data_IF_637379330079
#
_entry.id   IF_637379330079
#
_cell.length_a   1.000
_cell.length_b   1.000
_cell.length_c   1.000
_cell.angle_alpha   90.00
_cell.angle_beta   90.00
_cell.angle_gamma   90.00
#
_symmetry.space_group_name_H-M   'P 1'
#
loop_
_entity.id
_entity.type
_entity.pdbx_description
1 polymer ?
#
# COMPACT_ATOMS: atom_id res chain seq x y z
N UNK A 1 -27.07 32.45 25.28
CA UNK A 1 -25.73 32.61 25.94
C UNK A 1 -24.86 31.49 25.73
N UNK A 2 -23.71 31.84 24.68
CA UNK A 2 -22.38 31.41 24.73
C UNK A 2 -21.66 31.09 25.47
N UNK A 3 -21.16 30.77 26.13
CA UNK A 3 -20.12 30.46 27.67
C UNK A 3 -18.88 29.66 26.84
N UNK A 4 -18.16 30.24 26.75
CA UNK A 4 -16.70 30.08 26.01
C UNK A 4 -15.70 29.38 27.37
N UNK A 5 -15.83 28.00 27.37
CA UNK A 5 -14.60 27.98 28.21
C UNK A 5 -13.04 28.39 28.35
N UNK A 6 -12.94 29.37 29.02
CA UNK A 6 -11.75 29.76 29.65
C UNK A 6 -10.33 28.74 30.76
N UNK A 7 -10.06 28.05 29.75
CA UNK A 7 -8.92 27.27 30.97
C UNK A 7 -8.69 26.04 30.05
N UNK A 8 -8.03 24.92 30.67
CA UNK A 8 -7.84 23.57 30.02
C UNK A 8 -8.31 22.40 30.57
N UNK A 9 -9.78 23.04 30.89
CA UNK A 9 -11.07 21.69 30.96
C UNK A 9 -11.72 21.96 29.96
N UNK A 10 -12.08 20.86 29.42
CA UNK A 10 -13.44 20.13 29.11
C UNK A 10 -14.58 20.69 29.02
N UNK A 11 -15.68 21.07 28.43
CA UNK A 11 -16.95 20.93 28.59
C UNK A 11 -17.89 21.00 28.24
N UNK A 12 -18.89 20.16 28.38
CA UNK A 12 -20.40 20.03 27.34
C UNK A 12 -20.77 21.35 27.10
N UNK A 13 -21.50 21.55 25.61
CA UNK A 13 -21.74 23.05 25.40
C UNK A 13 -22.03 22.94 24.15
N UNK A 14 -22.82 23.68 23.40
CA UNK A 14 -23.20 24.18 22.24
C UNK A 14 -21.89 24.67 21.29
N UNK A 15 -21.07 24.09 20.32
CA UNK A 15 -20.19 24.80 19.77
C UNK A 15 -21.00 26.03 18.34
N UNK A 16 -20.12 26.50 17.91
CA UNK A 16 -20.62 28.05 16.94
C UNK A 16 -21.23 27.17 15.80
N UNK A 17 -22.84 28.04 15.61
CA UNK A 17 -23.48 27.34 14.57
C UNK A 17 -22.87 27.92 13.43
N UNK A 18 -23.08 26.93 11.87
CA UNK A 18 -22.75 27.01 10.64
C UNK A 18 -23.94 27.31 9.72
N UNK A 19 -24.06 28.24 8.85
CA UNK A 19 -25.05 28.41 7.84
C UNK A 19 -24.30 28.20 6.53
N UNK A 20 -25.03 27.67 5.31
CA UNK A 20 -24.75 27.98 3.81
C UNK A 20 -25.74 27.84 3.45
N UNK A 21 -25.06 28.04 1.93
CA UNK A 21 -26.38 27.52 0.42
C UNK A 21 -25.41 27.03 -0.07
N UNK A 22 -25.98 25.77 -0.51
CA UNK A 22 -25.55 25.06 -1.80
C UNK A 22 -26.42 24.98 -2.78
N UNK A 23 -26.39 24.30 -3.88
CA UNK A 23 -27.11 23.95 -4.96
C UNK A 23 -27.56 22.86 -4.96
N UNK A 24 -27.12 21.98 -4.04
CA UNK A 24 -27.14 20.35 -3.89
C UNK A 24 -28.03 20.05 -2.99
N UNK A 25 -27.71 21.39 -1.40
CA UNK A 25 -28.97 21.11 -0.47
C UNK A 25 -29.69 22.21 -0.44
N UNK A 26 -29.95 23.28 -0.76
CA UNK A 26 -30.14 24.95 -0.56
C UNK A 26 -29.80 25.13 0.70
N UNK A 27 -30.77 25.65 1.51
CA UNK A 27 -30.29 26.29 3.13
C UNK A 27 -30.33 25.07 3.66
N UNK A 28 -28.95 25.07 4.41
CA UNK A 28 -28.17 24.49 5.19
C UNK A 28 -27.63 25.26 6.30
N UNK A 29 -27.80 24.29 7.49
CA UNK A 29 -27.90 24.69 8.96
C UNK A 29 -27.38 23.73 9.37
N UNK A 30 -26.35 24.25 10.21
CA UNK A 30 -25.25 23.01 11.24
C UNK A 30 -25.38 23.70 12.85
N UNK A 31 -25.96 22.66 13.55
CA UNK A 31 -25.58 23.34 15.19
C UNK A 31 -24.49 21.98 16.07
N UNK A 32 -23.51 22.43 16.03
CA UNK A 32 -22.93 21.14 17.12
C UNK A 32 -23.30 21.30 18.30
N UNK A 33 -23.72 20.14 19.14
CA UNK A 33 -22.96 19.97 20.40
C UNK A 33 -21.63 19.33 20.56
N UNK A 34 -21.25 19.83 21.57
CA UNK A 34 -19.97 18.82 22.46
C UNK A 34 -20.25 18.17 23.75
N UNK A 35 -20.14 16.86 23.67
CA UNK A 35 -20.45 16.28 25.19
C UNK A 35 -19.13 15.87 25.37
N UNK A 36 -18.81 16.29 26.68
CA UNK A 36 -18.01 15.65 27.61
C UNK A 36 -17.98 14.42 28.14
N UNK A 37 -18.07 12.95 27.73
CA UNK A 37 -18.69 11.82 28.42
C UNK A 37 -18.37 11.59 29.70
N UNK A 38 -16.48 11.46 29.20
CA UNK A 38 -15.56 10.87 30.47
C UNK A 38 -14.26 11.73 30.12
N UNK A 39 -13.66 12.22 30.98
CA UNK A 39 -12.24 11.74 29.98
C UNK A 39 -10.81 11.15 29.19
N UNK A 40 -11.56 10.27 29.23
CA UNK A 40 -10.85 9.09 28.18
C UNK A 40 -12.06 9.06 26.81
N UNK A 41 -13.14 9.71 27.04
CA UNK A 41 -14.23 9.92 25.55
C UNK A 41 -15.37 11.19 25.76
N UNK A 42 -15.14 11.53 24.38
CA UNK A 42 -16.47 12.67 24.04
C UNK A 42 -16.71 12.16 22.96
N UNK A 43 -18.46 13.16 22.27
CA UNK A 43 -18.99 13.10 21.52
C UNK A 43 -19.20 14.26 20.56
N UNK A 44 -19.46 14.58 19.61
CA UNK A 44 -19.87 15.98 19.15
C UNK A 44 -21.14 15.39 18.29
N UNK A 45 -22.29 15.81 18.26
CA UNK A 45 -23.73 15.46 18.01
C UNK A 45 -24.25 16.84 17.02
N UNK A 46 -24.52 16.70 15.73
CA UNK A 46 -24.44 17.70 14.46
C UNK A 46 -25.43 17.78 13.82
N UNK A 47 -26.99 18.16 14.97
CA UNK A 47 -28.28 18.43 13.50
C UNK A 47 -27.46 19.46 12.45
N UNK A 48 -27.89 18.64 11.29
CA UNK A 48 -27.58 19.17 9.72
C UNK A 48 -28.59 19.68 8.97
N UNK A 49 -29.06 20.44 8.97
CA UNK A 49 -30.89 20.76 8.90
C UNK A 49 -30.37 20.96 6.87
N UNK A 50 -30.73 20.31 6.07
CA UNK A 50 -30.89 20.24 4.78
C UNK A 50 -32.34 20.39 4.20
N UNK A 51 -32.40 21.92 3.41
CA UNK A 51 -34.00 22.33 3.25
C UNK A 51 -34.56 21.68 1.80
N UNK A 52 -33.23 21.48 0.91
CA UNK A 52 -33.82 20.84 -0.34
C UNK A 52 -33.87 19.62 -0.29
N UNK A 53 -33.51 18.49 1.02
CA UNK A 53 -33.70 16.74 1.18
C UNK A 53 -35.07 16.92 2.23
N UNK A 54 -35.71 18.06 2.91
CA UNK A 54 -35.98 18.16 3.37
C UNK A 54 -36.54 17.53 4.73
N UNK A 55 -35.16 16.79 5.31
CA UNK A 55 -34.81 16.74 6.64
C UNK A 55 -33.63 16.80 7.57
N UNK A 56 -33.32 16.33 8.90
CA UNK A 56 -32.17 16.95 9.37
C UNK A 56 -31.28 15.42 8.97
N UNK A 57 -29.96 15.63 8.83
CA UNK A 57 -29.06 14.42 9.16
C UNK A 57 -28.10 14.49 10.33
N UNK A 58 -28.10 13.58 11.31
CA UNK A 58 -27.79 13.54 12.46
C UNK A 58 -26.06 13.29 12.37
N UNK A 59 -24.83 14.06 12.60
CA UNK A 59 -23.94 13.68 11.93
C UNK A 59 -23.32 13.32 13.63
N UNK A 60 -22.92 12.29 14.20
CA UNK A 60 -22.29 12.20 15.28
C UNK A 60 -21.07 11.61 15.51
N UNK A 61 -20.10 12.35 16.00
CA UNK A 61 -18.78 11.92 16.06
C UNK A 61 -18.72 11.55 17.64
N UNK A 62 -17.89 10.58 17.46
CA UNK A 62 -17.40 9.69 19.09
C UNK A 62 -16.20 9.22 19.09
N UNK A 63 -15.24 10.11 19.93
CA UNK A 63 -13.87 9.34 20.04
C UNK A 63 -13.49 8.99 21.48
N UNK A 64 -12.84 8.40 21.61
CA UNK A 64 -12.66 7.51 22.72
C UNK A 64 -10.88 7.18 22.96
N UNK A 65 -10.48 6.88 24.36
CA UNK A 65 -8.89 6.38 24.40
C UNK A 65 -8.98 5.42 25.27
N UNK A 66 -8.53 4.42 25.09
CA UNK A 66 -8.27 2.68 25.71
C UNK A 66 -6.60 2.75 25.61
N UNK A 67 -6.91 1.41 26.93
CA UNK A 67 -5.64 0.47 26.58
C UNK A 67 -5.25 -0.22 25.44
N UNK A 68 -6.27 -0.36 25.07
CA UNK A 68 -6.08 -1.18 23.31
C UNK A 68 -5.77 0.18 22.26
N UNK A 69 -5.53 1.48 22.36
CA UNK A 69 -5.45 2.55 21.21
C UNK A 69 -6.63 3.51 21.44
N UNK A 70 -6.43 4.42 20.90
CA UNK A 70 -7.33 5.83 20.26
C UNK A 70 -7.90 5.43 19.42
N UNK A 71 -9.14 5.75 19.14
CA UNK A 71 -10.13 5.81 18.27
C UNK A 71 -11.30 6.75 17.82
N UNK A 72 -11.52 6.91 16.82
CA UNK A 72 -12.61 7.87 16.28
C UNK A 72 -13.97 6.83 15.55
N UNK A 73 -15.29 7.12 15.92
CA UNK A 73 -16.27 6.33 15.23
C UNK A 73 -17.27 7.47 14.34
N UNK A 74 -17.51 8.08 13.34
CA UNK A 74 -18.83 9.29 13.04
C UNK A 74 -20.11 8.01 12.72
N UNK A 75 -20.87 8.14 13.11
CA UNK A 75 -22.31 7.64 12.27
C UNK A 75 -22.86 8.78 11.68
N UNK A 76 -23.32 9.29 10.63
CA UNK A 76 -24.69 10.04 9.91
C UNK A 76 -25.19 9.57 9.41
N UNK A 77 -26.49 9.80 10.03
CA UNK A 77 -27.69 8.91 9.67
C UNK A 77 -28.99 10.27 9.35
N UNK A 78 -29.23 9.63 7.98
CA UNK A 78 -30.39 10.82 7.42
C UNK A 78 -31.71 10.19 7.36
N UNK A 79 -32.62 10.38 8.43
CA UNK A 79 -33.84 9.05 8.40
C UNK A 79 -34.48 9.06 7.02
N UNK A 80 -34.75 10.22 6.00
CA UNK A 80 -35.51 10.12 4.66
C UNK A 80 -34.69 11.63 3.94
N UNK A 81 -34.34 10.73 3.07
CA UNK A 81 -34.47 12.10 1.91
C UNK A 81 -34.98 11.98 0.64
N UNK A 82 -35.81 13.30 0.41
CA UNK A 82 -36.69 13.67 -0.54
C UNK A 82 -36.21 14.09 -2.28
N UNK A 83 -34.69 14.14 -1.71
CA UNK A 83 -34.09 14.06 -3.55
C UNK A 83 -33.77 12.09 -4.12
N UNK A 84 -33.20 11.64 -3.19
CA UNK A 84 -32.94 10.45 -3.39
C UNK A 84 -34.17 9.48 -3.54
N UNK A 85 -35.22 9.75 -3.01
CA UNK A 85 -36.41 9.35 -3.06
C UNK A 85 -37.07 9.79 -4.73
N UNK A 86 -37.11 10.74 -4.98
CA UNK A 86 -37.23 11.33 -6.54
C UNK A 86 -36.75 10.91 -7.33
N UNK A 87 -35.28 10.53 -7.40
CA UNK A 87 -34.36 9.88 -8.22
C UNK A 87 -33.82 8.43 -7.97
N UNK A 88 -34.70 8.05 -7.31
CA UNK A 88 -34.67 6.30 -6.90
C UNK A 88 -35.83 5.72 -6.30
N UNK A 89 -37.24 5.88 -7.26
CA UNK A 89 -38.42 5.80 -6.88
C UNK A 89 -38.64 4.23 -6.67
N UNK A 90 -37.68 3.00 -7.05
CA UNK A 90 -38.12 1.64 -7.06
C UNK A 90 -37.20 1.63 -5.82
N UNK A 91 -36.64 2.13 -5.03
CA UNK A 91 -35.56 1.90 -3.65
C UNK A 91 -36.78 1.55 -2.76
N UNK A 92 -36.60 0.64 -1.68
CA UNK A 92 -37.24 0.76 -0.65
C UNK A 92 -37.03 1.80 0.99
N UNK A 93 -35.99 2.30 0.64
CA UNK A 93 -36.11 3.18 1.68
C UNK A 93 -35.33 4.31 1.08
N UNK A 94 -35.40 5.42 1.80
CA UNK A 94 -34.45 6.83 1.36
C UNK A 94 -33.58 6.87 2.62
N UNK A 95 -33.61 5.98 3.42
CA UNK A 95 -32.67 6.46 4.49
C UNK A 95 -31.11 6.32 3.72
N UNK A 96 -30.12 7.53 4.56
CA UNK A 96 -28.97 7.22 4.09
C UNK A 96 -27.90 7.74 5.10
N UNK A 97 -27.03 6.88 5.28
CA UNK A 97 -26.30 6.78 6.20
C UNK A 97 -24.46 6.62 5.75
N UNK A 98 -23.48 6.99 6.77
CA UNK A 98 -22.02 6.44 6.97
C UNK A 98 -21.87 5.99 7.95
N UNK A 99 -21.20 4.95 8.08
CA UNK A 99 -20.07 4.34 9.06
C UNK A 99 -18.75 4.91 8.79
N UNK A 100 -18.07 5.29 9.94
CA UNK A 100 -16.64 5.54 10.25
C UNK A 100 -16.20 5.24 11.24
N UNK A 101 -14.76 4.14 11.36
CA UNK A 101 -14.53 3.46 12.21
C UNK A 101 -13.02 3.68 11.94
N UNK A 102 -11.96 4.36 12.56
CA UNK A 102 -10.49 4.59 13.02
C UNK A 102 -10.16 3.72 14.13
N UNK A 103 -8.93 3.01 14.12
CA UNK A 103 -8.63 3.11 15.20
C UNK A 103 -7.31 2.21 15.05
N UNK A 104 -6.21 2.65 16.05
CA UNK A 104 -4.85 2.59 16.27
C UNK A 104 -4.58 2.44 17.62
N UNK A 105 -3.63 1.58 17.70
CA UNK A 105 -3.40 1.17 19.67
C UNK A 105 -1.82 0.32 19.28
N UNK A 106 -1.46 0.60 20.86
CA UNK A 106 -0.31 -0.70 20.79
C UNK A 106 -1.07 -0.97 22.69
N UNK A 107 -1.11 -2.41 23.04
CA UNK A 107 -1.35 -2.73 23.96
C UNK A 107 -0.18 -3.79 24.52
N UNK A 108 0.51 -3.36 25.79
CA UNK A 108 0.85 -4.47 26.53
C UNK A 108 2.69 -4.57 25.41
N UNK A 109 2.55 -3.28 24.62
CA UNK A 109 3.89 -3.08 24.28
C UNK A 109 4.42 -4.71 22.73
N UNK A 110 3.20 -5.34 22.94
CA UNK A 110 3.19 -6.11 21.70
C UNK A 110 2.23 -6.34 20.85
N UNK A 111 1.02 -6.18 20.95
CA UNK A 111 -0.24 -5.68 20.30
C UNK A 111 -0.01 -4.79 20.05
N UNK A 112 -0.80 -4.99 18.89
CA UNK A 112 -1.56 -4.12 17.94
C UNK A 112 -2.57 -3.89 17.20
N UNK A 113 -3.17 -3.11 17.41
CA UNK A 113 -4.56 -2.66 16.71
C UNK A 113 -4.81 -2.02 15.68
N UNK A 114 -5.30 -1.87 14.59
CA UNK A 114 -5.84 -0.96 13.19
C UNK A 114 -6.98 -1.06 13.24
N UNK A 115 -7.73 -0.08 12.69
CA UNK A 115 -9.10 0.12 11.87
C UNK A 115 -9.21 0.54 10.95
N UNK A 116 -9.59 0.46 10.22
CA UNK A 116 -9.79 1.56 8.91
C UNK A 116 -11.04 1.22 8.23
N UNK A 117 -12.10 1.61 8.67
CA UNK A 117 -13.54 1.06 7.97
C UNK A 117 -14.38 2.15 7.94
N UNK A 118 -14.88 2.24 6.60
CA UNK A 118 -15.90 3.10 5.94
C UNK A 118 -17.35 2.06 5.08
N UNK A 119 -18.25 2.74 5.60
CA UNK A 119 -19.64 2.11 4.77
C UNK A 119 -20.54 3.36 4.53
N UNK A 120 -21.13 3.53 3.65
CA UNK A 120 -22.34 3.81 3.15
C UNK A 120 -23.75 3.52 2.81
N UNK A 121 -24.41 3.47 3.13
CA UNK A 121 -25.91 3.38 2.47
C UNK A 121 -26.18 3.23 1.09
N UNK A 122 -25.61 3.88 -0.01
CA UNK A 122 -25.70 3.97 -1.51
C UNK A 122 -24.69 4.48 -2.26
N UNK A 123 -24.03 3.88 -3.50
CA UNK A 123 -23.53 4.10 -4.28
C UNK A 123 -22.84 6.27 -3.93
N UNK A 124 -24.00 6.76 -4.50
CA UNK A 124 -23.91 7.92 -4.52
C UNK A 124 -24.02 9.16 -3.41
N UNK A 125 -23.61 8.30 -2.70
CA UNK A 125 -23.52 8.83 -0.96
C UNK A 125 -22.15 10.39 -0.64
N UNK A 126 -21.55 9.63 -1.55
CA UNK A 126 -19.95 10.80 -1.52
C UNK A 126 -20.20 11.73 -2.51
N UNK A 127 -21.08 11.26 -3.86
CA UNK A 127 -21.51 12.37 -5.01
C UNK A 127 -22.55 13.43 -4.20
N UNK A 128 -23.46 12.86 -3.25
CA UNK A 128 -24.99 13.77 -2.54
C UNK A 128 -24.08 14.64 -1.50
N UNK A 129 -23.00 14.06 -0.91
CA UNK A 129 -22.67 14.91 0.36
C UNK A 129 -21.10 14.92 0.72
N UNK A 130 -20.20 16.52 0.93
CA UNK A 130 -19.34 16.53 1.27
C UNK A 130 -19.14 15.93 2.54
N UNK A 131 -18.08 15.17 2.26
CA UNK A 131 -17.82 14.44 3.64
C UNK A 131 -15.74 14.02 3.26
N UNK A 132 -15.15 14.16 4.76
CA UNK A 132 -13.54 14.51 4.78
C UNK A 132 -13.72 12.76 4.95
N UNK A 133 -14.37 11.83 4.84
CA UNK A 133 -14.43 10.06 5.01
C UNK A 133 -14.59 9.57 4.01
N UNK A 134 -14.34 10.57 2.73
CA UNK A 134 -14.24 9.76 1.07
C UNK A 134 -14.54 10.77 0.33
N UNK A 135 -14.72 10.39 -0.75
CA UNK A 135 -14.81 11.08 -2.22
C UNK A 135 -15.78 10.36 -2.98
N UNK A 136 -16.25 11.10 -3.91
CA UNK A 136 -16.71 11.17 -5.01
C UNK A 136 -15.88 9.86 -6.02
N UNK A 137 -14.62 10.51 -6.41
CA UNK A 137 -14.04 10.70 -7.19
C UNK A 137 -13.19 9.17 -6.29
N UNK A 138 -13.39 8.37 -5.39
CA UNK A 138 -12.29 7.47 -4.92
C UNK A 138 -13.11 5.72 -5.50
N UNK A 139 -14.13 5.85 -5.96
CA UNK A 139 -14.84 4.38 -6.68
C UNK A 139 -15.23 3.73 -5.77
N UNK A 140 -14.85 3.40 -4.41
CA UNK A 140 -14.73 2.58 -2.97
C UNK A 140 -14.75 2.86 -1.98
N UNK A 141 -14.83 2.15 -0.80
CA UNK A 141 -14.87 2.39 0.57
C UNK A 141 -13.74 1.35 0.96
N UNK A 142 -12.89 1.30 1.92
CA UNK A 142 -12.16 0.18 2.24
C UNK A 142 -12.48 -0.38 3.46
N UNK A 143 -12.67 -1.32 3.50
CA UNK A 143 -12.96 -1.54 5.33
C UNK A 143 -11.33 -2.77 5.74
N UNK A 144 -10.91 -2.13 6.66
CA UNK A 144 -9.73 -2.97 6.86
C UNK A 144 -9.69 -3.55 8.07
N UNK A 145 -9.78 -4.66 8.63
CA UNK A 145 -9.47 -5.26 10.10
C UNK A 145 -7.95 -5.47 10.46
N UNK A 146 -6.74 -4.98 11.43
CA UNK A 146 -5.64 -6.25 11.78
C UNK A 146 -5.46 -5.39 13.06
N UNK A 147 -4.85 -7.15 13.48
CA UNK A 147 -4.31 -7.55 14.71
C UNK A 147 -3.15 -8.06 14.78
N UNK A 148 -1.97 -7.38 15.23
CA UNK A 148 -0.74 -7.77 15.31
C UNK A 148 -0.19 -8.15 16.77
N UNK A 149 0.22 -8.92 16.69
CA UNK A 149 1.59 -9.49 17.27
C UNK A 149 3.27 -8.80 17.48
N UNK A 150 4.02 -8.82 18.39
CA UNK A 150 5.41 -8.39 18.03
C UNK A 150 6.25 -8.86 19.04
N UNK A 151 6.84 -9.92 19.35
CA UNK A 151 8.50 -9.79 20.29
C UNK A 151 10.00 -9.85 19.18
N UNK A 152 10.63 -9.88 19.74
CA UNK A 152 11.90 -9.35 19.27
C UNK A 152 12.50 -10.34 18.49
N UNK A 153 11.70 -11.65 18.24
CA UNK A 153 12.45 -12.71 16.99
C UNK A 153 11.19 -12.73 16.19
N UNK A 154 10.19 -12.60 16.59
CA UNK A 154 8.69 -13.25 15.88
C UNK A 154 7.82 -11.73 15.95
N UNK A 155 7.14 -11.79 14.69
CA UNK A 155 5.82 -11.05 14.26
C UNK A 155 4.45 -11.47 13.46
N UNK A 156 3.32 -11.73 13.71
CA UNK A 156 2.42 -12.48 13.05
C UNK A 156 1.12 -11.36 13.09
N UNK A 157 0.85 -11.19 12.02
CA UNK A 157 -0.19 -9.81 11.96
C UNK A 157 -1.75 -11.04 11.37
N UNK A 158 -3.08 -10.80 11.64
CA UNK A 158 -4.13 -11.39 10.99
C UNK A 158 -4.87 -10.10 10.46
N UNK A 159 -5.00 -10.01 9.37
CA UNK A 159 -6.11 -8.70 8.68
C UNK A 159 -7.00 -9.06 7.99
N UNK A 160 -7.98 -8.54 7.91
CA UNK A 160 -8.62 -8.60 6.60
C UNK A 160 -9.49 -7.18 6.03
N UNK A 161 -9.58 -7.32 4.56
CA UNK A 161 -10.03 -6.00 3.60
C UNK A 161 -10.54 -6.64 3.23
N UNK A 162 -12.06 -5.75 2.75
CA UNK A 162 -13.10 -5.62 1.74
C UNK A 162 -13.13 -3.84 1.18
N UNK A 163 -13.90 -4.38 0.67
CA UNK A 163 -14.13 -3.13 -0.24
C UNK A 163 -15.52 -2.80 -0.94
N UNK A 164 -16.21 -1.53 -0.37
CA UNK A 164 -17.56 -1.05 -1.01
C UNK A 164 -17.15 -0.56 -2.12
N UNK A 165 -17.67 -1.15 -3.11
CA UNK A 165 -17.63 -0.33 -4.73
C UNK A 165 -18.84 0.01 -4.92
N UNK A 166 -19.05 1.32 -5.67
CA UNK A 166 -19.85 2.34 -5.86
C UNK A 166 -19.86 2.33 -7.67
N UNK A 167 -19.58 1.73 -8.07
CA UNK A 167 -19.38 2.19 -9.74
C UNK A 167 -20.41 0.41 -9.91
N UNK A 168 -21.81 0.85 -10.80
CA UNK A 168 -22.82 -0.18 -11.61
C UNK A 168 -21.48 -0.66 -12.38
N UNK A 169 -20.62 0.00 -13.27
CA UNK A 169 -19.92 -1.08 -14.05
C UNK A 169 -19.14 -2.10 -13.63
N UNK A 170 -18.97 -3.29 -13.62
CA UNK A 170 -18.60 -4.31 -13.76
C UNK A 170 -17.46 -4.83 -13.18
N UNK A 171 -16.71 -3.81 -11.98
CA UNK A 171 -15.55 -3.90 -11.80
C UNK A 171 -15.35 -4.93 -10.57
N UNK A 172 -14.28 -5.85 -11.29
CA UNK A 172 -14.05 -6.76 -10.51
C UNK A 172 -12.55 -6.06 -9.10
N UNK A 173 -12.76 -6.34 -8.16
CA UNK A 173 -12.07 -6.34 -7.41
C UNK A 173 -11.39 -7.36 -6.15
N UNK A 174 -10.70 -7.74 -6.09
CA UNK A 174 -10.20 -9.07 -5.13
C UNK A 174 -9.98 -8.30 -3.60
N UNK A 175 -10.41 -8.83 -2.86
CA UNK A 175 -9.70 -8.79 -1.06
C UNK A 175 -9.51 -9.87 -0.62
N UNK A 176 -9.13 -9.65 0.12
CA UNK A 176 -7.97 -10.49 1.31
C UNK A 176 -8.70 -10.82 2.20
N UNK A 177 -9.15 -12.23 2.54
CA UNK A 177 -10.13 -12.70 3.71
C UNK A 177 -10.34 -13.85 4.28
N UNK A 178 -9.84 -14.03 5.47
CA UNK A 178 -8.48 -12.69 5.94
C UNK A 178 -7.32 -13.18 5.02
N UNK A 179 -6.26 -12.44 5.75
CA UNK A 179 -4.52 -12.58 5.74
C UNK A 179 -4.12 -12.91 6.99
N UNK A 180 -3.40 -14.18 6.93
CA UNK A 180 -2.01 -13.77 7.98
C UNK A 180 -0.99 -13.82 7.83
N UNK A 181 0.31 -13.54 8.20
CA UNK A 181 1.09 -12.97 8.01
C UNK A 181 2.38 -13.27 9.17
N UNK A 182 2.92 -14.01 8.99
CA UNK A 182 4.16 -14.50 10.08
C UNK A 182 5.62 -14.11 9.45
N UNK A 183 6.86 -13.48 10.29
CA UNK A 183 8.04 -13.76 10.13
C UNK A 183 8.40 -14.40 11.51
N UNK A 184 9.47 -15.10 11.31
CA UNK A 184 10.83 -15.41 12.58
C UNK A 184 11.79 -14.40 11.77
N UNK A 185 12.55 -14.42 12.65
CA UNK A 185 13.96 -14.32 12.45
C UNK A 185 14.88 -14.65 13.09
N UNK A 186 16.14 -15.07 13.03
CA UNK A 186 17.12 -15.69 14.22
C UNK A 186 18.16 -15.25 13.37
N UNK A 187 18.85 -14.03 13.91
CA UNK A 187 20.53 -13.27 13.72
C UNK A 187 21.05 -14.17 14.76
N UNK A 188 22.56 -13.96 13.80
CA UNK A 188 24.40 -15.02 14.76
C UNK A 188 23.63 -15.85 14.58
N UNK A 189 23.37 -16.75 13.65
CA UNK A 189 23.76 -18.31 13.69
C UNK A 189 24.71 -18.79 13.26
N UNK A 190 25.81 -18.55 13.56
CA UNK A 190 27.26 -18.19 13.23
C UNK A 190 27.28 -17.09 12.32
N UNK A 191 28.26 -17.33 11.06
CA UNK A 191 27.86 -16.29 10.82
C UNK A 191 26.93 -15.76 9.68
N UNK A 192 25.45 -16.42 9.98
CA UNK A 192 24.23 -16.34 9.05
C UNK A 192 23.39 -15.28 9.73
N UNK A 193 22.48 -14.79 8.85
CA UNK A 193 21.22 -14.19 9.73
C UNK A 193 20.21 -15.18 9.17
N UNK A 194 19.13 -15.63 9.49
CA UNK A 194 17.79 -16.21 8.85
C UNK A 194 16.63 -16.01 9.44
N UNK A 195 16.00 -16.28 8.78
CA UNK A 195 14.36 -15.57 8.68
C UNK A 195 13.64 -16.74 7.83
N UNK A 196 12.26 -17.06 8.45
CA UNK A 196 11.12 -17.75 7.77
C UNK A 196 9.69 -16.63 7.78
N UNK A 197 9.60 -16.70 6.35
CA UNK A 197 8.23 -15.94 6.15
C UNK A 197 7.38 -16.57 5.65
N UNK A 198 5.62 -16.67 6.51
CA UNK A 198 4.87 -17.19 6.04
C UNK A 198 3.74 -16.39 6.06
N UNK A 199 2.46 -16.94 5.21
CA UNK A 199 1.58 -16.28 4.76
C UNK A 199 0.63 -16.84 4.42
N UNK A 200 -0.75 -16.81 4.58
CA UNK A 200 -2.10 -17.22 4.50
C UNK A 200 -3.00 -16.44 4.22
N UNK A 201 -3.89 -16.92 2.87
CA UNK A 201 -4.68 -15.60 2.25
C UNK A 201 -5.81 -16.29 2.12
N UNK A 202 -6.69 -16.06 1.66
CA UNK A 202 -7.91 -16.51 1.25
C UNK A 202 -8.62 -15.27 0.39
N UNK A 203 -8.52 -15.55 -0.72
CA UNK A 203 -9.16 -14.36 -2.16
C UNK A 203 -10.52 -14.34 -2.12
N UNK A 204 -11.05 -13.47 -2.63
CA UNK A 204 -12.63 -13.39 -3.00
C UNK A 204 -13.16 -12.05 -3.64
N UNK A 205 -13.86 -12.17 -4.61
CA UNK A 205 -13.83 -11.05 -5.55
C UNK A 205 -15.54 -10.22 -5.05
N UNK A 206 -15.33 -9.62 -5.85
CA UNK A 206 -16.75 -8.60 -5.30
C UNK A 206 -17.86 -9.25 -6.79
N UNK A 207 -17.75 -9.94 -7.67
CA UNK A 207 -18.04 -10.38 -8.69
C UNK A 207 -18.30 -12.03 -8.47
N UNK A 208 -19.49 -12.95 -8.64
CA UNK A 208 -19.57 -13.81 -8.11
C UNK A 208 -18.83 -15.08 -9.22
N UNK A 209 -18.96 -14.74 -10.64
CA UNK A 209 -18.39 -15.51 -11.44
C UNK A 209 -17.04 -15.84 -11.42
N UNK A 210 -16.01 -14.91 -10.89
CA UNK A 210 -14.78 -14.97 -10.88
C UNK A 210 -14.08 -15.76 -10.11
N UNK A 211 -12.33 -16.27 -10.54
CA UNK A 211 -11.69 -17.44 -9.53
C UNK A 211 -11.45 -16.68 -7.55
N UNK A 212 -11.64 -17.61 -7.23
CA UNK A 212 -10.55 -17.12 -6.09
C UNK A 212 -10.16 -18.41 -5.39
N UNK A 213 -9.25 -18.01 -4.34
CA UNK A 213 -8.36 -19.13 -4.18
C UNK A 213 -7.99 -19.01 -2.82
N UNK A 214 -7.46 -20.04 -1.81
CA UNK A 214 -6.61 -19.75 -0.62
C UNK A 214 -5.25 -20.12 -0.92
N UNK A 215 -4.11 -19.40 -0.19
CA UNK A 215 -2.89 -19.43 -1.19
C UNK A 215 -2.26 -19.55 0.24
N UNK A 216 -1.49 -20.50 0.67
CA UNK A 216 -0.23 -20.81 1.49
C UNK A 216 1.42 -20.40 0.38
N UNK A 217 1.82 -19.60 1.60
CA UNK A 217 3.61 -19.01 0.83
C UNK A 217 4.10 -19.29 2.28
N UNK A 218 5.83 -19.90 1.71
CA UNK A 218 6.77 -20.82 3.03
C UNK A 218 7.91 -19.51 2.36
N UNK A 219 8.60 -18.76 2.82
CA UNK A 219 9.62 -17.85 2.63
C UNK A 219 10.71 -18.20 3.11
N UNK A 220 12.25 -19.68 3.86
CA UNK A 220 12.96 -19.64 4.22
C UNK A 220 14.47 -18.59 3.68
N UNK A 221 15.17 -18.11 4.20
CA UNK A 221 15.90 -17.40 3.62
C UNK A 221 17.27 -17.07 4.69
N UNK A 222 18.15 -17.69 4.06
CA UNK A 222 19.51 -17.72 4.83
C UNK A 222 20.69 -16.45 4.05
N UNK A 223 20.76 -15.70 4.83
CA UNK A 223 21.81 -14.45 5.00
C UNK A 223 23.25 -14.57 5.15
N UNK A 224 24.45 -14.16 4.72
CA UNK A 224 26.09 -13.87 4.68
C UNK A 224 26.12 -12.60 4.68
N UNK A 225 26.22 -11.77 5.58
CA UNK A 225 26.67 -10.50 5.91
C UNK A 225 27.72 -10.57 5.99
N UNK A 226 28.55 -9.76 4.77
CA UNK A 226 30.06 -9.63 5.39
C UNK A 226 30.03 -7.76 4.82
N UNK A 227 30.92 -7.32 6.01
CA UNK A 227 31.20 -5.82 5.85
C UNK A 227 32.17 -5.48 6.04
N UNK A 228 32.58 -4.96 5.79
CA UNK A 228 34.12 -3.71 6.40
C UNK A 228 33.65 -2.13 6.87
N UNK A 229 34.59 -1.28 6.68
CA UNK A 229 34.92 0.19 7.07
C UNK A 229 34.73 0.62 5.25
N UNK A 230 34.76 -0.02 4.60
CA UNK A 230 34.94 0.47 3.11
C UNK A 230 33.89 -0.42 2.03
N UNK A 231 32.93 -0.93 2.37
CA UNK A 231 32.37 -2.10 1.81
C UNK A 231 31.43 -3.20 2.75
N UNK A 232 30.85 -3.59 1.97
CA UNK A 232 29.89 -5.01 2.12
C UNK A 232 29.33 -5.83 1.07
N UNK A 233 29.38 -7.16 1.28
CA UNK A 233 29.30 -7.95 0.48
C UNK A 233 27.91 -8.89 1.34
N UNK A 234 26.54 -9.04 0.71
CA UNK A 234 25.18 -9.82 0.91
C UNK A 234 25.13 -10.51 0.23
N UNK A 235 25.43 -12.27 0.36
CA UNK A 235 24.83 -13.43 -0.23
C UNK A 235 23.76 -13.98 0.88
N UNK A 236 22.88 -14.03 -0.25
CA UNK A 236 21.20 -14.28 0.06
C UNK A 236 21.15 -15.84 -0.53
N UNK A 237 20.74 -16.74 -0.08
CA UNK A 237 19.31 -17.78 -0.65
C UNK A 237 18.51 -18.01 0.30
N UNK A 238 17.11 -18.08 -0.76
CA UNK A 238 15.35 -18.11 -0.15
C UNK A 238 14.97 -18.98 -1.50
N UNK A 239 14.07 -19.68 -0.42
CA UNK A 239 13.17 -20.55 -1.18
C UNK A 239 11.79 -20.00 -1.05
N UNK A 240 11.40 -19.98 -2.32
CA UNK A 240 10.03 -19.30 -2.34
C UNK A 240 9.11 -20.64 -2.56
N UNK A 241 8.27 -21.45 -1.72
CA UNK A 241 7.31 -22.07 -1.80
C UNK A 241 6.44 -21.87 -1.64
N UNK A 242 5.23 -22.03 -2.80
CA UNK A 242 3.43 -21.39 -2.72
C UNK A 242 2.54 -23.19 -3.13
N UNK A 243 1.52 -22.53 -2.36
CA UNK A 243 0.43 -23.61 -2.94
C UNK A 243 -0.62 -22.71 -2.85
N UNK A 244 -1.49 -23.43 -4.19
CA UNK A 244 -2.76 -22.57 -4.25
C UNK A 244 -3.76 -23.25 -4.32
N UNK A 245 -4.65 -23.58 -4.00
CA UNK A 245 -6.38 -23.70 -4.29
C UNK A 245 -7.15 -22.90 -4.99
N UNK A 246 -7.40 -23.17 -5.83
CA UNK A 246 -8.05 -22.27 -6.90
C UNK A 246 -9.74 -22.99 -6.78
N UNK A 247 -10.74 -21.55 -7.03
CA UNK A 247 -12.15 -22.27 -7.12
C UNK A 247 -13.07 -21.53 -7.78
N UNK A 248 -14.01 -22.02 -8.33
CA UNK A 248 -14.78 -21.29 -9.01
C UNK A 248 -14.29 -20.76 -10.38
N UNK A 249 -14.02 -21.37 -11.00
CA UNK A 249 -12.56 -21.49 -12.32
C UNK A 249 -13.83 -21.44 -13.81
N UNK A 250 -14.94 -22.02 -13.36
CA UNK A 250 -15.40 -22.08 -14.30
C UNK A 250 -15.94 -21.21 -15.72
N UNK A 251 -16.02 -19.99 -15.12
CA UNK A 251 -16.34 -18.52 -16.10
C UNK A 251 -14.57 -18.36 -16.97
N UNK A 252 -13.96 -18.35 -16.31
CA UNK A 252 -13.04 -18.63 -16.94
C UNK A 252 -12.63 -19.20 -18.31
N UNK A 253 -11.97 -21.00 -16.82
CA UNK A 253 -11.99 -21.83 -17.96
C UNK A 253 -12.25 -22.05 -19.19
N UNK A 254 -13.88 -21.74 -19.53
CA UNK A 254 -14.98 -21.72 -20.46
C UNK A 254 -14.44 -20.92 -21.71
N UNK A 255 -14.00 -20.42 -21.56
CA UNK A 255 -13.25 -18.83 -22.46
C UNK A 255 -12.22 -19.83 -23.36
N UNK A 256 -12.36 -19.86 -24.76
CA UNK A 256 -10.86 -20.71 -25.40
C UNK A 256 -10.06 -19.74 -25.37
N UNK A 257 -10.37 -18.75 -25.30
CA UNK A 257 -8.72 -17.67 -25.72
C UNK A 257 -7.99 -17.49 -24.29
N UNK A 258 -8.58 -18.25 -23.14
CA UNK A 258 -7.92 -18.32 -22.08
C UNK A 258 -7.10 -19.16 -21.62
N UNK A 259 -5.64 -19.40 -20.95
CA UNK A 259 -5.30 -20.58 -19.93
C UNK A 259 -5.80 -20.83 -19.70
N UNK A 260 -6.16 -21.93 -19.32
CA UNK A 260 -6.77 -22.89 -18.02
C UNK A 260 -5.91 -22.71 -16.63
N UNK A 261 -6.75 -22.41 -15.80
CA UNK A 261 -6.28 -22.33 -14.34
C UNK A 261 -6.42 -23.68 -14.46
N UNK A 262 -5.87 -24.02 -12.97
CA UNK A 262 -5.83 -25.31 -12.38
C UNK A 262 -6.33 -25.07 -10.70
N UNK A 263 -7.12 -26.19 -10.65
CA UNK A 263 -7.70 -26.40 -9.38
C UNK A 263 -6.70 -26.12 -7.73
N UNK A 264 -5.44 -27.10 -8.24
CA UNK A 264 -4.27 -27.35 -7.15
C UNK A 264 -3.22 -26.99 -7.87
N UNK A 265 -2.41 -26.01 -7.48
CA UNK A 265 -1.17 -25.69 -7.88
C UNK A 265 0.19 -25.91 -6.74
N UNK A 266 1.26 -25.92 -7.11
CA UNK A 266 2.45 -25.72 -6.59
C UNK A 266 3.78 -25.51 -6.65
N UNK A 267 4.16 -24.54 -6.76
CA UNK A 267 5.33 -23.56 -7.26
C UNK A 267 6.34 -23.97 -5.85
N UNK A 268 7.35 -24.01 -6.27
CA UNK A 268 8.42 -23.81 -5.73
C UNK A 268 9.90 -23.14 -6.46
N UNK A 269 10.03 -22.33 -5.85
CA UNK A 269 11.44 -21.08 -6.46
C UNK A 269 12.36 -21.05 -5.91
N UNK A 270 13.40 -21.80 -5.79
CA UNK A 270 14.99 -21.06 -5.47
C UNK A 270 15.13 -19.96 -5.89
N UNK A 271 15.82 -19.21 -4.55
CA UNK A 271 16.34 -17.31 -5.12
C UNK A 271 18.29 -17.37 -4.63
N UNK A 272 18.20 -16.72 -5.62
CA UNK A 272 20.09 -16.79 -4.90
C UNK A 272 20.67 -15.26 -5.42
N UNK A 273 20.89 -14.78 -4.46
CA UNK A 273 21.37 -12.86 -4.49
C UNK A 273 22.41 -12.73 -3.89
N UNK A 274 23.18 -11.85 -4.68
CA UNK A 274 24.75 -11.67 -4.52
C UNK A 274 24.85 -9.91 -4.53
N UNK A 275 24.81 -9.23 -3.45
CA UNK A 275 24.55 -7.61 -3.32
C UNK A 275 26.15 -7.04 -2.66
N UNK A 276 27.15 -6.85 -3.71
CA UNK A 276 27.75 -5.89 -3.40
C UNK A 276 28.17 -4.51 -3.19
N UNK A 277 28.87 -3.48 -2.81
CA UNK A 277 28.73 -1.66 -2.47
C UNK A 277 29.66 -1.67 -1.44
N UNK A 278 30.44 -0.58 -2.35
CA UNK A 278 31.68 -0.40 -2.06
C UNK A 278 31.64 1.70 -1.19
N UNK A 279 32.22 2.23 -0.34
CA UNK A 279 32.09 3.30 0.17
C UNK A 279 33.48 4.20 -0.36
N UNK A 280 33.64 5.18 -1.21
CA UNK A 280 34.79 6.26 -1.46
C UNK A 280 34.50 7.18 -0.60
N UNK A 281 35.36 8.15 -0.70
CA UNK A 281 35.05 9.56 0.46
C UNK A 281 36.26 10.29 0.20
N UNK A 282 36.24 11.70 -0.27
CA UNK A 282 37.42 12.72 -0.71
C UNK A 282 36.86 13.92 0.11
N UNK A 283 37.59 14.77 0.30
CA UNK A 283 37.24 15.94 0.20
C UNK A 283 37.17 16.82 -0.66
N UNK A 284 36.47 17.57 -1.01
CA UNK A 284 35.87 18.72 -2.09
C UNK A 284 35.39 19.56 -1.71
N UNK A 285 36.12 20.72 -2.24
CA UNK A 285 36.84 21.95 -1.63
C UNK A 285 36.17 23.15 -3.24
N UNK A 286 35.78 22.55 -4.25
CA UNK A 286 36.06 23.33 -5.21
C UNK A 286 34.63 24.00 -5.05
N UNK A 287 33.55 23.39 -4.25
CA UNK A 287 32.13 24.31 -4.22
C UNK A 287 32.55 25.42 -3.08
N UNK A 288 33.06 24.90 -1.73
CA UNK A 288 33.47 25.17 -0.46
C UNK A 288 34.33 24.76 0.26
N UNK A 289 35.21 24.90 1.50
CA UNK A 289 35.81 24.33 2.12
C UNK A 289 34.98 23.22 2.97
N UNK A 290 35.48 22.41 3.32
CA UNK A 290 34.89 21.53 3.93
C UNK A 290 33.75 20.47 3.68
N UNK A 291 33.48 20.42 2.28
CA UNK A 291 32.83 19.89 1.85
C UNK A 291 33.02 18.35 1.33
N UNK A 292 32.45 17.19 1.37
CA UNK A 292 32.89 16.11 1.04
C UNK A 292 31.87 15.41 0.20
N UNK A 293 32.57 14.57 -0.99
CA UNK A 293 32.07 13.78 -1.90
C UNK A 293 32.15 12.37 -1.59
N UNK A 294 31.22 11.98 -1.83
CA UNK A 294 31.46 10.08 -1.71
C UNK A 294 31.38 9.58 -3.41
N UNK A 295 31.96 8.28 -3.60
CA UNK A 295 31.22 7.88 -4.70
C UNK A 295 31.13 6.53 -3.84
N UNK A 296 29.83 5.70 -4.72
CA UNK A 296 29.16 4.67 -3.89
C UNK A 296 28.86 3.46 -5.07
N UNK A 297 29.49 3.27 -5.74
CA UNK A 297 29.53 2.32 -6.83
C UNK A 297 28.81 0.58 -5.84
N UNK A 298 27.71 0.00 -7.06
CA UNK A 298 27.06 -1.01 -6.18
C UNK A 298 26.53 -2.15 -7.59
N UNK A 299 27.28 -3.31 -7.04
CA UNK A 299 26.84 -4.37 -8.03
C UNK A 299 25.89 -5.70 -7.50
N UNK A 300 24.93 -5.93 -8.35
CA UNK A 300 24.01 -7.02 -7.42
C UNK A 300 23.89 -8.12 -8.72
N UNK A 301 24.19 -9.38 -8.50
CA UNK A 301 23.31 -10.42 -9.65
C UNK A 301 22.55 -11.14 -8.85
N UNK A 302 21.34 -11.49 -9.52
CA UNK A 302 20.09 -12.25 -9.15
C UNK A 302 20.18 -13.23 -9.82
N UNK A 303 19.35 -14.33 -9.45
CA UNK A 303 18.71 -15.49 -10.01
C UNK A 303 17.64 -16.49 -9.70
N UNK A 304 16.78 -16.30 -10.63
CA UNK A 304 15.60 -16.91 -9.88
C UNK A 304 14.83 -17.86 -11.46
N UNK A 305 15.12 -19.47 -11.02
CA UNK A 305 14.86 -20.01 -12.36
C UNK A 305 13.07 -19.92 -12.72
N UNK A 306 12.93 -19.88 -14.06
CA UNK A 306 12.06 -19.89 -14.53
C UNK A 306 10.86 -20.80 -13.97
N UNK A 307 9.41 -20.62 -14.17
CA UNK A 307 8.12 -21.69 -13.53
C UNK A 307 7.17 -20.88 -14.32
N UNK A 308 6.80 -21.85 -15.30
CA UNK A 308 5.32 -21.20 -15.82
C UNK A 308 3.78 -21.49 -14.94
N UNK A 309 3.83 -19.52 -14.63
CA UNK A 309 2.81 -19.32 -13.73
C UNK A 309 1.21 -19.48 -14.27
N UNK A 310 1.28 -19.19 -15.54
CA UNK A 310 -0.38 -19.42 -15.88
C UNK A 310 -1.59 -20.25 -15.79
N UNK A 311 -1.43 -21.30 -15.17
CA UNK A 311 -2.28 -21.83 -14.34
C UNK A 311 -3.09 -21.35 -12.96
N UNK A 312 -1.98 -20.31 -12.58
CA UNK A 312 -2.59 -19.30 -11.68
C UNK A 312 -2.97 -18.08 -11.79
N UNK A 313 -4.43 -17.35 -11.99
CA UNK A 313 -4.96 -16.33 -11.77
C UNK A 313 -4.31 -15.13 -10.47
N UNK A 314 -3.94 -14.07 -11.55
CA UNK A 314 -3.30 -12.84 -10.49
C UNK A 314 -4.59 -12.26 -9.43
N UNK A 315 -4.31 -12.41 -8.62
CA UNK A 315 -5.24 -12.06 -7.83
C UNK A 315 -4.50 -10.56 -6.84
N UNK A 316 -3.31 -10.59 -6.75
CA UNK A 316 -2.56 -10.07 -6.20
C UNK A 316 -1.05 -8.51 -6.73
N UNK A 317 -0.76 -9.39 -7.72
CA UNK A 317 0.50 -8.93 -8.66
C UNK A 317 0.09 -7.67 -9.57
N UNK A 318 1.15 -6.84 -9.34
CA UNK A 318 1.08 -5.72 -10.63
C UNK A 318 2.68 -5.47 -10.54
N UNK A 319 3.14 -4.96 -11.82
CA UNK A 319 4.12 -4.88 -12.19
C UNK A 319 4.71 -2.89 -11.27
N UNK A 320 5.75 -3.93 -10.79
CA UNK A 320 6.53 -2.30 -10.07
C UNK A 320 7.51 -1.63 -10.88
N UNK A 321 7.22 -0.09 -10.54
CA UNK A 321 7.95 0.44 -11.42
C UNK A 321 9.68 1.16 -10.79
N UNK A 322 10.57 0.71 -11.66
CA UNK A 322 12.06 1.02 -11.12
C UNK A 322 12.64 2.57 -11.29
N UNK A 323 12.99 3.04 -10.26
CA UNK A 323 13.91 3.86 -9.88
C UNK A 323 15.43 3.61 -10.20
N UNK A 324 16.25 3.89 -9.77
CA UNK A 324 17.24 3.70 -9.29
C UNK A 324 17.74 2.36 -8.08
N UNK A 325 16.68 2.54 -7.05
CA UNK A 325 17.08 1.44 -6.08
C UNK A 325 15.98 0.37 -6.44
N UNK A 326 15.43 0.64 -7.41
CA UNK A 326 14.21 -0.42 -7.65
C UNK A 326 15.09 -1.08 -9.01
N UNK A 327 15.80 -0.59 -9.55
CA UNK A 327 16.81 -1.69 -10.38
C UNK A 327 17.83 -2.94 -9.34
N UNK A 328 17.67 -2.93 -8.09
CA UNK A 328 18.13 -3.78 -7.05
C UNK A 328 17.82 -4.36 -6.29
N UNK A 329 15.50 -4.38 -6.75
CA UNK A 329 14.64 -5.30 -6.37
C UNK A 329 14.90 -6.67 -6.60
N UNK A 330 14.30 -7.46 -5.71
CA UNK A 330 14.34 -8.68 -5.78
C UNK A 330 12.76 -9.26 -6.94
N UNK A 331 12.31 -8.14 -6.84
CA UNK A 331 11.07 -8.98 -7.56
C UNK A 331 10.67 -7.76 -8.24
N UNK A 332 10.32 -8.35 -9.71
CA UNK A 332 9.91 -7.47 -10.97
C UNK A 332 7.66 -6.66 -10.44
N UNK A 333 7.51 -7.95 -9.70
CA UNK A 333 6.16 -8.01 -9.51
C UNK A 333 5.64 -7.80 -8.31
N UNK A 334 4.84 -6.71 -7.70
CA UNK A 334 4.68 -6.55 -6.22
C UNK A 334 3.76 -8.20 -6.13
N UNK A 335 3.33 -8.46 -4.65
CA UNK A 335 2.41 -9.58 -4.34
C UNK A 335 3.37 -11.57 -4.41
N UNK A 336 2.59 -12.60 -4.77
CA UNK A 336 3.36 -13.38 -4.50
C UNK A 336 2.89 -14.41 -5.89
N UNK A 337 1.30 -13.69 -6.67
CA UNK A 337 1.12 -14.20 -7.72
C UNK A 337 2.09 -14.77 -9.10
N UNK A 338 2.61 -13.67 -9.17
CA UNK A 338 3.30 -13.72 -10.21
C UNK A 338 5.07 -13.46 -9.81
N UNK A 339 5.99 -14.76 -9.87
CA UNK A 339 7.15 -14.34 -9.60
C UNK A 339 8.36 -14.21 -11.45
N UNK A 340 8.34 -13.36 -11.44
CA UNK A 340 9.11 -13.52 -12.56
C UNK A 340 10.61 -13.90 -12.51
N UNK A 341 11.24 -14.83 -12.97
CA UNK A 341 12.62 -15.84 -13.40
C UNK A 341 13.76 -14.14 -13.71
N UNK A 342 14.65 -14.58 -13.09
CA UNK A 342 15.90 -13.87 -13.44
C UNK A 342 17.37 -14.60 -13.39
N UNK A 343 18.05 -13.70 -13.87
CA UNK A 343 19.54 -14.12 -14.31
C UNK A 343 19.70 -12.57 -14.60
N UNK A 344 20.30 -12.15 -13.79
CA UNK A 344 20.91 -10.95 -14.43
C UNK A 344 21.74 -10.03 -13.57
N UNK A 345 22.48 -9.09 -13.69
CA UNK A 345 23.18 -8.19 -12.92
C UNK A 345 22.59 -6.68 -13.29
N UNK A 346 22.96 -6.46 -11.85
CA UNK A 346 22.32 -4.68 -11.65
C UNK A 346 23.42 -3.94 -11.36
N UNK A 347 24.14 -3.01 -11.94
CA UNK A 347 25.50 -2.61 -11.66
C UNK A 347 24.86 -1.15 -11.33
N UNK A 348 25.09 -0.16 -10.53
CA UNK A 348 24.95 1.43 -10.25
C UNK A 348 26.05 1.95 -9.54
N UNK A 349 26.02 3.26 -9.66
CA UNK A 349 26.81 4.26 -8.59
C UNK A 349 26.28 5.42 -8.11
N UNK A 350 26.12 6.29 -7.04
CA UNK A 350 25.46 6.94 -6.42
C UNK A 350 26.77 8.14 -6.03
N UNK A 351 26.93 9.34 -6.29
CA UNK A 351 27.97 10.08 -5.79
C UNK A 351 26.76 11.08 -4.82
N UNK A 352 27.45 11.47 -3.50
CA UNK A 352 26.73 12.62 -2.91
C UNK A 352 27.89 13.78 -2.56
N UNK A 353 26.99 14.81 -2.05
CA UNK A 353 28.09 15.82 -1.75
C UNK A 353 27.56 16.40 -0.44
N UNK A 354 27.86 16.12 0.78
CA UNK A 354 28.03 17.01 1.90
C UNK A 354 28.63 17.73 2.21
N UNK A 355 27.66 19.19 2.89
CA UNK A 355 28.46 19.88 2.95
C UNK A 355 28.98 20.59 4.58
N UNK A 356 29.90 21.27 5.29
CA UNK A 356 30.55 21.24 6.70
C UNK A 356 29.94 21.32 7.60
N UNK A 357 28.84 20.72 7.22
CA UNK A 357 27.88 20.62 8.17
C UNK A 357 27.59 18.94 8.37
N UNK A 358 27.71 18.58 7.51
CA UNK A 358 27.51 16.95 7.23
C UNK A 358 26.01 16.54 6.69
N UNK A 359 25.78 17.93 5.83
CA UNK A 359 24.12 17.87 5.48
C UNK A 359 23.93 17.75 3.74
N UNK A 360 23.85 16.50 3.29
CA UNK A 360 23.97 16.03 2.23
C UNK A 360 23.08 17.40 1.12
N UNK A 361 23.66 18.10 -0.13
CA UNK A 361 23.20 19.01 -0.57
C UNK A 361 22.98 18.46 -1.82
N UNK A 362 23.66 17.42 -2.56
CA UNK A 362 23.43 17.10 -3.84
C UNK A 362 23.60 15.38 -3.90
N UNK A 363 22.86 15.06 -4.64
CA UNK A 363 23.42 13.09 -4.71
C UNK A 363 22.62 13.10 -6.26
N UNK A 364 23.39 12.09 -7.12
CA UNK A 364 23.24 11.57 -8.55
C UNK A 364 23.72 10.06 -8.65
N UNK A 365 22.28 9.59 -8.89
CA UNK A 365 22.46 8.17 -9.02
C UNK A 365 22.30 7.17 -10.42
N UNK A 366 22.74 6.57 -11.20
CA UNK A 366 22.84 6.34 -11.85
C UNK A 366 22.70 4.81 -12.42
N UNK A 367 22.20 3.92 -12.71
CA UNK A 367 22.25 2.85 -12.85
C UNK A 367 21.81 1.78 -14.04
N UNK A 368 22.15 0.22 -14.44
CA UNK A 368 21.54 -0.54 -15.10
C UNK A 368 21.48 -1.74 -15.00
N UNK A 369 20.48 -2.92 -15.18
CA UNK A 369 20.25 -4.21 -15.43
C UNK A 369 20.63 -4.66 -16.83
N UNK A 370 21.32 -5.54 -16.38
CA UNK A 370 22.07 -6.57 -17.91
C UNK A 370 21.45 -8.22 -17.38
N UNK A 371 20.71 -8.42 -18.55
CA UNK A 371 19.97 -9.27 -18.52
C UNK A 371 20.54 -10.91 -19.22
N UNK A 372 21.28 -11.80 -18.67
CA UNK A 372 21.68 -13.26 -19.35
C UNK A 372 20.42 -13.63 -19.84
N UNK A 373 19.30 -13.84 -19.49
CA UNK A 373 18.32 -14.56 -19.99
C UNK A 373 17.13 -13.45 -19.68
N UNK A 374 15.96 -13.89 -20.58
CA UNK A 374 14.77 -13.08 -20.45
C UNK A 374 13.88 -13.66 -19.26
N UNK A 375 13.32 -12.32 -18.56
CA UNK A 375 12.76 -12.45 -17.30
C UNK A 375 11.37 -12.46 -17.61
N UNK A 376 10.75 -14.10 -17.29
CA UNK A 376 9.83 -14.49 -17.62
C UNK A 376 8.53 -15.02 -16.29
N UNK A 377 7.23 -14.82 -16.49
CA UNK A 377 6.18 -15.59 -15.84
C UNK A 377 5.60 -16.53 -16.44
N UNK A 378 5.08 -17.14 -17.91
CA UNK A 378 4.68 -17.68 -18.62
C UNK A 378 3.50 -17.00 -18.74
N UNK A 379 3.06 -15.83 -18.53
CA UNK A 379 1.83 -15.13 -18.34
C UNK A 379 1.93 -13.72 -20.02
N UNK A 380 1.38 -14.53 -20.57
CA UNK A 380 1.86 -13.87 -22.36
C UNK A 380 0.67 -12.66 -22.50
N UNK A 381 0.08 -12.14 -21.18
CA UNK A 381 -0.35 -10.48 -21.18
C UNK A 381 0.66 -9.64 -20.75
N UNK A 382 1.28 -10.03 -20.65
CA UNK A 382 2.76 -9.38 -20.08
C UNK A 382 4.10 -8.86 -21.05
N UNK A 383 3.48 -7.50 -21.15
CA UNK A 383 4.52 -7.08 -22.61
C UNK A 383 6.14 -7.62 -22.83
N UNK A 384 6.65 -7.65 -21.46
CA UNK A 384 8.27 -8.14 -21.78
C UNK A 384 8.73 -9.60 -21.77
N UNK A 385 7.08 -10.46 -21.62
CA UNK A 385 7.84 -11.86 -21.57
C UNK A 385 7.93 -12.71 -22.84
N UNK A 386 7.35 -11.61 -24.10
CA UNK A 386 7.58 -11.80 -25.30
C UNK A 386 9.20 -11.22 -25.97
N UNK A 387 9.68 -10.66 -25.04
CA UNK A 387 10.93 -9.88 -25.11
C UNK A 387 12.19 -11.09 -25.65
N UNK A 388 12.08 -11.49 -27.16
CA UNK A 388 13.77 -12.30 -27.67
C UNK A 388 15.09 -11.66 -27.08
N UNK A 389 15.13 -10.18 -26.43
CA UNK A 389 16.15 -9.62 -26.62
C UNK A 389 16.97 -9.71 -25.43
N UNK A 390 17.78 -11.15 -25.23
CA UNK A 390 18.51 -11.19 -24.33
C UNK A 390 19.45 -10.49 -24.27
N UNK A 391 20.10 -10.09 -23.21
CA UNK A 391 21.23 -8.86 -22.79
C UNK A 391 21.00 -7.51 -23.21
N UNK A 392 19.74 -7.22 -23.13
CA UNK A 392 19.33 -6.13 -23.23
C UNK A 392 18.91 -5.39 -21.61
N UNK A 393 19.21 -4.36 -22.02
CA UNK A 393 19.59 -3.40 -20.54
C UNK A 393 18.31 -2.73 -20.24
N UNK A 394 18.36 -2.61 -19.10
CA UNK A 394 17.07 -1.49 -18.63
C UNK A 394 18.24 -0.51 -17.82
N UNK A 395 17.91 1.09 -18.08
CA UNK A 395 18.81 1.99 -17.31
C UNK A 395 17.75 3.16 -16.37
N UNK A 396 18.38 3.35 -15.46
CA UNK A 396 17.31 3.96 -14.54
C UNK A 396 18.57 5.37 -13.80
N UNK A 397 18.18 6.63 -13.87
CA UNK A 397 19.00 7.81 -13.13
C UNK A 397 18.10 8.85 -12.16
N UNK A 398 18.44 9.20 -11.01
CA UNK A 398 18.06 9.78 -9.77
C UNK A 398 18.93 11.04 -9.88
N UNK A 399 18.36 11.95 -9.25
CA UNK A 399 19.12 13.31 -8.76
C UNK A 399 18.03 13.60 -8.00
N UNK A 400 19.03 14.35 -6.79
CA UNK A 400 18.06 15.12 -5.88
C UNK A 400 19.33 16.75 -5.56
N UNK A 401 18.75 17.42 -5.34
CA UNK A 401 19.96 19.26 -5.08
C UNK A 401 18.96 19.98 -3.88
N UNK A 402 19.19 20.11 -2.55
CA UNK A 402 19.11 20.73 -1.82
C UNK A 402 19.94 22.16 -1.95
N UNK A 403 19.14 22.87 -2.40
CA UNK A 403 19.52 24.08 -2.61
C UNK A 403 19.63 24.88 -1.53
N UNK A 404 18.69 24.89 -0.53
CA UNK A 404 18.61 25.21 0.68
C UNK A 404 17.87 24.86 1.66
N UNK A 405 17.63 25.08 3.31
CA UNK A 405 16.83 24.64 4.24
C UNK A 405 15.06 24.66 3.68
N UNK A 406 14.97 24.77 2.85
CA UNK A 406 13.10 25.36 2.63
C UNK A 406 13.14 24.59 0.80
N UNK A 407 14.46 24.61 0.27
CA UNK A 407 13.64 24.28 -1.31
C UNK A 407 14.92 23.28 -1.93
N UNK A 408 14.45 22.70 -2.69
CA UNK A 408 15.15 21.30 -2.99
C UNK A 408 14.40 20.82 -4.69
N UNK A 409 15.50 20.23 -5.25
CA UNK A 409 14.87 19.81 -6.80
C UNK A 409 15.14 18.10 -6.49
N UNK A 410 14.40 17.64 -7.14
CA UNK A 410 14.32 16.38 -7.40
C UNK A 410 13.71 15.50 -8.67
N UNK A 411 14.48 15.05 -9.46
CA UNK A 411 14.38 14.32 -10.82
C UNK A 411 14.73 12.86 -11.02
N UNK A 412 14.31 11.77 -11.79
CA UNK A 412 14.54 10.58 -12.41
C UNK A 412 14.18 10.52 -13.56
N UNK A 413 14.57 9.48 -13.64
CA UNK A 413 14.41 8.48 -15.57
C UNK A 413 14.70 7.45 -15.38
N UNK A 414 13.65 6.53 -15.93
CA UNK A 414 13.72 5.29 -16.41
C UNK A 414 13.77 5.20 -17.57
N UNK A 415 14.99 4.43 -18.29
CA UNK A 415 14.60 3.72 -19.89
C UNK A 415 15.04 2.42 -20.27
N UNK A 416 14.04 2.03 -20.49
CA UNK A 416 14.37 1.06 -20.95
C UNK A 416 14.81 0.34 -22.67
N UNK A 417 15.39 0.03 -22.59
CA UNK A 417 16.22 -0.65 -24.49
C UNK A 417 15.47 -1.41 -25.11
N UNK A 418 14.29 -2.48 -24.10
CA UNK A 418 14.12 -3.24 -24.97
C UNK A 418 12.44 -2.83 -25.39
N UNK A 419 12.48 -1.75 -24.73
CA UNK A 419 10.73 -1.01 -25.44
C UNK A 419 11.50 -0.17 -26.57
N UNK A 420 12.59 0.12 -26.34
CA UNK A 420 13.22 1.32 -26.83
C UNK A 420 12.48 3.14 -26.50
N UNK A 421 12.07 2.71 -25.68
CA UNK A 421 11.43 4.46 -24.60
C UNK A 421 11.86 4.87 -23.56
N UNK A 422 11.04 5.50 -22.84
CA UNK A 422 11.40 6.45 -21.42
C UNK A 422 10.12 5.91 -21.23
N UNK A 423 10.18 4.93 -20.15
CA UNK A 423 9.30 4.27 -19.15
C UNK A 423 8.72 4.90 -18.32
N UNK A 424 9.54 6.27 -17.35
CA UNK A 424 9.34 6.80 -16.29
C UNK A 424 9.81 8.33 -16.21
N UNK A 425 9.28 9.64 -16.18
CA UNK A 425 10.15 10.27 -15.41
C UNK A 425 9.60 11.22 -14.59
N UNK A 426 9.81 11.66 -14.11
CA UNK A 426 9.37 12.62 -13.13
C UNK A 426 10.58 14.20 -12.64
#
# INVERSE_FOLDING_TARGET
YLQLPVGDKRRSGFLIPNAKYTTTNYFEFYLPYYWNIAPNMDATITPHYMHRRGNIMWENEFRYLSQAGAGLMELDYLPSDKVYEDEHPNDDSSRRWLFYWNHSGVMDQVWRFNVDYTKVSDPSYFNDFDNKYGSSTDGYATQKFSVGYAVQNFNATVSTKQFQVFSEQNTSSYSAEPQLDVNYYQNDVGPFDTRIYGQAVHFVNTRDDMPEATRVHLEPTINLPLSNNWGSINTEAKLLATHYQQTNLDWYNSNPQNNKLADSVNRVMPQFKVDGKMVFERDMNLLAPGFTQTLEPRAQYLYVPYRDQSDIYNYDSALLQSDYSGLFRDRTYGGLDRIASANQVTTGVTSRIYDDAAVERFNISVGQIYYFTESRTGDDNITWENDDKTGSLVWAGDTYWRISDRWGLRGGIQYDTRLDNVATSN
#
